data_IF_497731489888
#
_entry.id   IF_497731489888
#
_cell.length_a   1.000
_cell.length_b   1.000
_cell.length_c   1.000
_cell.angle_alpha   90.00
_cell.angle_beta   90.00
_cell.angle_gamma   90.00
#
_symmetry.space_group_name_H-M   'P 1'
#
loop_
_entity.id
_entity.type
_entity.pdbx_description
1 polymer ?
#
# COMPACT_ATOMS: atom_id res chain seq x y z
N UNK A 1 5.52 -7.29 -5.87
CA UNK A 1 5.11 -8.24 -4.52
C UNK A 1 4.00 -8.40 -4.12
N UNK A 2 3.53 -9.88 -3.81
CA UNK A 2 2.34 -9.89 -3.54
C UNK A 2 2.06 -9.59 -1.80
N UNK A 3 0.97 -9.23 -0.96
CA UNK A 3 1.11 -9.09 0.26
C UNK A 3 0.42 -10.44 0.46
N UNK A 4 1.10 -11.29 0.60
CA UNK A 4 1.38 -12.47 1.10
C UNK A 4 0.61 -12.53 2.49
N UNK A 5 0.78 -11.39 3.78
CA UNK A 5 0.07 -11.52 4.47
C UNK A 5 -1.43 -11.43 4.58
N UNK A 6 -1.71 -9.85 3.41
CA UNK A 6 -3.19 -10.10 3.47
C UNK A 6 -4.01 -11.00 3.08
N UNK A 7 -3.29 -11.77 1.62
CA UNK A 7 -3.64 -12.62 1.24
C UNK A 7 -4.65 -14.02 2.30
N UNK A 8 -3.51 -14.26 3.32
CA UNK A 8 -3.51 -15.50 4.25
C UNK A 8 -4.72 -15.17 5.27
N UNK A 9 -4.72 -13.67 5.71
CA UNK A 9 -5.89 -13.21 6.14
C UNK A 9 -7.10 -13.46 5.45
N UNK A 10 -7.37 -12.89 4.33
CA UNK A 10 -8.48 -13.20 3.97
C UNK A 10 -8.94 -14.69 3.31
N UNK A 11 -8.02 -15.16 3.04
CA UNK A 11 -7.87 -17.00 3.22
C UNK A 11 -8.94 -17.82 4.63
N UNK A 12 -8.03 -16.99 5.55
CA UNK A 12 -8.34 -17.86 6.74
C UNK A 12 -9.72 -16.66 7.44
N UNK A 13 -10.18 -15.75 7.04
CA UNK A 13 -11.55 -15.26 7.19
C UNK A 13 -12.55 -15.81 6.76
N UNK A 14 -12.62 -16.01 5.40
CA UNK A 14 -13.36 -16.96 4.48
C UNK A 14 -13.33 -18.04 5.26
N UNK A 15 -12.51 -18.73 5.56
CA UNK A 15 -12.57 -20.34 6.00
C UNK A 15 -13.74 -19.77 7.70
N UNK A 16 -13.07 -18.93 7.96
CA UNK A 16 -13.80 -18.67 9.75
C UNK A 16 -15.29 -18.80 9.93
N UNK A 17 -15.40 -17.76 8.66
CA UNK A 17 -16.82 -17.18 8.22
C UNK A 17 -17.56 -18.65 7.28
N UNK A 18 -17.13 -19.38 6.97
CA UNK A 18 -17.84 -20.52 6.15
C UNK A 18 -17.65 -21.69 7.70
N UNK A 19 -17.09 -21.76 8.46
CA UNK A 19 -17.12 -22.76 9.80
C UNK A 19 -17.87 -21.99 10.82
N UNK A 20 -18.60 -20.59 10.75
CA UNK A 20 -19.61 -19.59 11.66
C UNK A 20 -20.78 -19.96 10.97
N UNK A 21 -20.89 -20.43 9.84
CA UNK A 21 -22.43 -20.71 8.79
C UNK A 21 -22.85 -19.15 8.21
N UNK A 22 -21.88 -18.57 8.36
CA UNK A 22 -21.93 -16.78 7.91
C UNK A 22 -22.54 -16.80 6.26
N UNK A 23 -21.36 -18.21 5.68
CA UNK A 23 -21.29 -18.07 4.15
C UNK A 23 -20.86 -19.45 3.91
N UNK A 24 -21.32 -19.83 2.56
CA UNK A 24 -20.81 -21.04 1.75
C UNK A 24 -19.73 -20.93 0.36
N UNK A 25 -19.06 -21.94 0.64
CA UNK A 25 -17.83 -21.77 -0.65
C UNK A 25 -18.49 -22.82 -0.85
N UNK A 26 -18.33 -22.62 -1.91
CA UNK A 26 -19.06 -23.81 -3.07
C UNK A 26 -17.86 -24.31 -3.60
N UNK A 27 -16.88 -24.37 -3.43
CA UNK A 27 -15.26 -24.65 -3.69
C UNK A 27 -14.69 -25.80 -3.20
N UNK A 28 -14.02 -26.40 -3.59
CA UNK A 28 -12.78 -26.86 -2.54
C UNK A 28 -11.95 -26.68 -1.79
N UNK A 29 -11.65 -25.16 -1.72
CA UNK A 29 -10.45 -24.32 -1.19
C UNK A 29 -10.79 -22.92 -1.24
N UNK A 30 -10.51 -22.25 -0.34
CA UNK A 30 -11.21 -21.13 -0.25
C UNK A 30 -10.00 -19.79 -0.82
N UNK A 31 -8.72 -20.26 -1.14
CA UNK A 31 -7.69 -19.89 -2.21
C UNK A 31 -8.19 -18.87 -3.81
N UNK A 32 -9.20 -19.48 -4.29
CA UNK A 32 -9.24 -18.48 -5.42
C UNK A 32 -10.11 -17.34 -5.05
N UNK A 33 -10.82 -17.61 -4.13
CA UNK A 33 -11.60 -16.41 -3.87
C UNK A 33 -11.00 -15.42 -2.93
N UNK A 34 -10.12 -16.30 -1.74
CA UNK A 34 -9.00 -15.44 -0.95
C UNK A 34 -8.08 -14.05 -2.12
N UNK A 35 -7.39 -14.98 -3.59
CA UNK A 35 -6.99 -14.31 -4.35
C UNK A 35 -7.65 -12.98 -4.81
N UNK A 36 -8.96 -13.25 -5.16
CA UNK A 36 -9.49 -12.05 -6.30
C UNK A 36 -10.40 -10.91 -5.39
N UNK A 37 -10.23 -11.02 -3.60
CA UNK A 37 -10.51 -10.07 -3.16
C UNK A 37 -9.28 -9.16 -2.46
N UNK A 38 -8.12 -10.30 -2.51
CA UNK A 38 -6.84 -10.03 -2.16
C UNK A 38 -6.35 -8.48 -3.65
N UNK A 39 -6.69 -9.31 -4.75
CA UNK A 39 -6.50 -8.01 -5.80
C UNK A 39 -7.21 -7.04 -5.97
N UNK A 40 -8.68 -7.19 -5.06
CA UNK A 40 -9.63 -5.46 -5.78
C UNK A 40 -9.17 -5.30 -4.19
N UNK A 41 -8.83 -5.48 -3.05
CA UNK A 41 -8.07 -4.71 -2.21
C UNK A 41 -6.65 -4.10 -2.53
N UNK A 42 -6.14 -4.76 -3.01
CA UNK A 42 -4.51 -3.93 -3.59
C UNK A 42 -5.08 -2.87 -4.72
N UNK A 43 -6.06 -2.69 -5.31
CA UNK A 43 -6.18 -1.96 -5.90
C UNK A 43 -6.84 -0.19 -5.12
N UNK A 44 -7.27 -0.33 -4.03
CA UNK A 44 -7.38 0.64 -2.98
C UNK A 44 -6.09 1.12 -2.40
N UNK A 45 -5.90 -0.42 -1.48
CA UNK A 45 -4.98 -0.02 -0.67
C UNK A 45 -3.36 -0.62 -1.33
N UNK A 46 -2.41 0.21 -1.99
CA UNK A 46 -1.72 -0.11 -2.65
C UNK A 46 -0.55 -1.34 -1.38
N UNK A 47 -0.32 -1.09 -0.27
CA UNK A 47 0.03 -1.52 0.90
C UNK A 47 -0.21 -1.65 2.06
N UNK A 48 -0.39 -2.44 2.76
CA UNK A 48 -1.21 -2.92 3.93
C UNK A 48 0.17 -3.51 5.05
N UNK A 49 1.31 -3.25 4.87
CA UNK A 49 2.13 -3.07 5.74
C UNK A 49 2.93 -1.80 5.83
N UNK A 50 2.57 -0.68 5.37
CA UNK A 50 2.83 0.83 5.48
C UNK A 50 1.76 0.77 6.81
N UNK A 51 2.22 1.40 8.28
CA UNK A 51 1.07 2.02 9.08
C UNK A 51 0.80 3.19 8.63
N UNK A 52 -0.15 3.40 9.17
CA UNK A 52 -0.66 4.90 8.88
C UNK A 52 0.57 5.87 9.91
N UNK A 53 0.88 5.34 10.99
CA UNK A 53 2.45 6.31 10.97
C UNK A 53 3.83 6.17 10.35
N UNK A 54 3.40 5.27 9.46
CA UNK A 54 4.93 5.01 8.20
C UNK A 54 4.34 6.33 6.91
N UNK A 55 3.02 5.74 6.85
CA UNK A 55 2.93 7.06 6.03
C UNK A 55 2.69 8.58 6.35
N UNK A 56 2.53 8.86 7.71
CA UNK A 56 2.46 9.89 8.20
C UNK A 56 3.81 11.09 8.53
N UNK A 57 4.68 9.63 8.66
CA UNK A 57 6.12 10.13 8.83
C UNK A 57 6.62 9.92 7.34
N UNK A 58 6.06 9.69 6.16
CA UNK A 58 6.50 9.79 4.84
C UNK A 58 6.01 11.28 4.67
N UNK A 59 5.16 11.75 4.90
CA UNK A 59 3.93 12.51 4.58
C UNK A 59 5.30 13.99 5.73
N UNK A 60 5.45 13.93 6.34
CA UNK A 60 6.14 14.79 7.02
C UNK A 60 7.91 14.81 6.83
N UNK A 61 8.14 14.00 6.05
CA UNK A 61 9.35 13.80 5.31
C UNK A 61 9.16 14.83 4.09
N UNK A 62 8.40 14.63 3.41
CA UNK A 62 7.55 14.90 1.86
C UNK A 62 7.79 16.99 2.69
N UNK A 63 7.10 17.05 3.59
CA UNK A 63 6.85 18.08 3.69
C UNK A 63 7.72 19.15 4.47
N UNK A 64 8.85 18.00 5.36
CA UNK A 64 10.00 19.25 5.46
C UNK A 64 11.04 19.50 4.49
N UNK A 65 11.25 18.53 3.58
CA UNK A 65 11.66 18.50 2.11
C UNK A 65 11.31 19.63 1.61
N UNK A 66 10.06 19.74 1.03
CA UNK A 66 9.49 20.86 0.23
C UNK A 66 9.75 22.42 1.05
N UNK A 67 9.58 22.08 2.30
CA UNK A 67 10.02 23.46 2.90
C UNK A 67 11.15 23.96 3.60
N UNK A 68 11.93 23.27 2.70
CA UNK A 68 13.69 23.88 2.82
C UNK A 68 14.21 23.75 1.42
N UNK A 69 13.89 25.15 1.22
CA UNK A 69 14.37 25.58 -0.05
C UNK A 69 15.50 25.40 -0.57
N UNK A 70 16.44 24.80 0.26
CA UNK A 70 18.08 24.25 -0.16
C UNK A 70 18.40 23.00 -0.57
N UNK A 71 17.07 22.43 -0.74
CA UNK A 71 16.68 20.95 -0.74
C UNK A 71 16.69 21.66 -2.22
N UNK A 72 16.02 21.88 -2.85
CA UNK A 72 15.80 22.57 -4.55
C UNK A 72 16.46 23.21 -5.53
N UNK A 73 17.54 23.73 -4.39
CA UNK A 73 18.87 24.56 -5.15
C UNK A 73 19.35 23.90 -5.08
N UNK A 74 20.17 23.04 -4.04
CA UNK A 74 21.73 22.57 -4.09
C UNK A 74 21.41 20.73 -4.38
N UNK A 75 20.61 19.71 -3.48
CA UNK A 75 20.64 18.43 -3.89
C UNK A 75 19.70 17.80 -5.15
N UNK A 76 18.79 18.27 -5.39
CA UNK A 76 17.54 17.81 -6.85
C UNK A 76 18.60 18.12 -7.81
N UNK A 77 19.33 19.01 -7.89
CA UNK A 77 19.54 19.26 -9.57
C UNK A 77 21.13 18.55 -9.50
N UNK A 78 21.53 18.05 -8.55
CA UNK A 78 22.60 17.68 -8.54
C UNK A 78 22.77 15.51 -8.10
N UNK A 79 21.29 15.54 -8.00
CA UNK A 79 21.06 14.00 -7.71
C UNK A 79 20.43 13.80 -8.94
N UNK A 80 19.35 14.64 -9.70
CA UNK A 80 18.11 14.40 -10.02
C UNK A 80 18.45 15.10 -11.94
N UNK A 81 18.99 16.21 -12.08
CA UNK A 81 19.23 17.03 -13.19
C UNK A 81 18.06 17.82 -12.90
N UNK A 82 17.06 17.97 -12.14
CA UNK A 82 16.20 18.91 -12.23
C UNK A 82 16.29 19.69 -11.58
N UNK A 83 15.31 21.16 -11.67
CA UNK A 83 15.33 22.24 -10.83
C UNK A 83 13.99 22.17 -10.37
N UNK A 84 13.89 23.22 -9.12
CA UNK A 84 12.68 23.90 -8.45
C UNK A 84 11.63 23.93 -9.92
N UNK A 85 11.58 24.36 -10.55
CA UNK A 85 10.75 24.93 -11.74
C UNK A 85 10.44 23.80 -12.18
N UNK A 86 10.87 22.45 -12.39
CA UNK A 86 10.38 21.23 -13.29
C UNK A 86 9.72 20.42 -12.42
N UNK A 87 9.67 20.74 -11.24
CA UNK A 87 8.84 19.88 -10.44
C UNK A 87 7.52 20.68 -9.79
N UNK A 88 7.55 21.60 -9.98
CA UNK A 88 6.12 22.30 -9.51
C UNK A 88 5.07 22.38 -11.14
N UNK A 89 4.51 21.32 -10.88
CA UNK A 89 3.30 21.03 -11.91
C UNK A 89 2.52 19.60 -10.98
#
# INVERSE_FOLDING_TARGET
>A
MKDEALLRAIARSLQDLEDANELVVCAASTDRAASVIHDAVLAIVPRSDLAQDDLSAIRSLIFETVADKRFFDWEMPTLTGKTADDSAM
#
